data_IF_075452938402
#
_entry.id   IF_075452938402
#
_cell.length_a   1.000
_cell.length_b   1.000
_cell.length_c   1.000
_cell.angle_alpha   90.00
_cell.angle_beta   90.00
_cell.angle_gamma   90.00
#
_symmetry.space_group_name_H-M   'P 1'
#
loop_
_entity.id
_entity.type
_entity.pdbx_description
1 polymer ?
#
# COMPACT_ATOMS: atom_id res chain seq x y z
N UNK A 1 47.12 -18.28 22.23
CA UNK A 1 46.20 -18.57 22.13
C UNK A 1 45.19 -17.72 21.85
N UNK A 2 45.40 -16.90 20.13
CA UNK A 2 44.82 -16.06 20.03
C UNK A 2 43.09 -16.02 19.66
N UNK A 3 42.31 -14.93 19.95
CA UNK A 3 40.86 -15.32 20.02
C UNK A 3 40.38 -15.34 18.20
N UNK A 4 39.91 -16.40 17.82
CA UNK A 4 38.94 -16.99 17.30
C UNK A 4 38.39 -15.71 15.86
N UNK A 5 39.29 -16.14 15.09
CA UNK A 5 38.26 -15.18 13.93
C UNK A 5 37.10 -15.56 13.16
N UNK A 6 35.75 -15.62 13.76
CA UNK A 6 34.84 -15.96 13.01
C UNK A 6 34.68 -15.50 11.75
N UNK A 7 34.72 -16.03 10.68
CA UNK A 7 34.38 -15.94 9.30
C UNK A 7 33.74 -15.60 9.43
N UNK A 8 33.22 -13.90 8.89
CA UNK A 8 31.90 -13.62 8.38
C UNK A 8 31.24 -13.91 7.47
N UNK A 9 30.44 -14.86 7.53
CA UNK A 9 29.92 -15.36 6.51
C UNK A 9 29.32 -14.43 5.06
N UNK A 10 29.38 -14.41 3.66
CA UNK A 10 28.90 -13.82 2.92
C UNK A 10 27.79 -13.27 3.00
N UNK A 11 27.66 -11.81 2.81
CA UNK A 11 26.34 -11.00 3.06
C UNK A 11 25.58 -11.65 1.73
N UNK A 12 24.23 -12.00 1.96
CA UNK A 12 23.18 -12.59 1.30
C UNK A 12 22.32 -10.97 1.44
N UNK A 13 21.69 -11.12 0.65
CA UNK A 13 20.58 -10.48 -0.23
C UNK A 13 19.51 -10.90 0.58
N UNK A 14 18.22 -10.67 1.36
CA UNK A 14 16.71 -11.46 1.59
C UNK A 14 15.57 -10.53 1.47
N UNK A 15 14.63 -10.97 0.76
CA UNK A 15 13.46 -9.96 0.41
C UNK A 15 12.36 -10.99 1.58
N UNK A 16 11.44 -10.24 1.95
CA UNK A 16 9.93 -10.49 2.61
C UNK A 16 8.81 -9.22 1.92
N UNK A 17 7.86 -10.85 1.78
CA UNK A 17 6.83 -10.09 1.63
C UNK A 17 6.40 -9.55 2.95
N UNK A 18 5.56 -8.71 3.45
CA UNK A 18 4.79 -8.39 4.61
C UNK A 18 3.37 -7.79 4.29
N UNK A 19 2.57 -8.13 5.23
CA UNK A 19 0.89 -7.93 5.23
C UNK A 19 0.73 -7.14 6.93
N UNK A 20 -0.06 -6.67 6.92
CA UNK A 20 -0.28 -5.31 7.89
C UNK A 20 -1.41 -5.08 7.96
N UNK A 21 -2.34 -5.14 8.76
CA UNK A 21 -2.98 -4.08 9.64
C UNK A 21 -3.00 -2.66 10.07
N UNK A 22 -3.03 -1.48 9.28
CA UNK A 22 -2.36 -0.58 9.69
C UNK A 22 -2.58 0.33 10.69
N UNK A 23 -4.04 0.27 11.23
CA UNK A 23 -5.33 0.80 11.73
C UNK A 23 -4.65 1.17 12.83
N UNK A 24 -3.92 0.58 13.81
CA UNK A 24 -3.00 0.83 15.13
C UNK A 24 -1.50 1.61 14.81
N UNK A 25 -1.22 2.06 13.17
CA UNK A 25 0.17 2.60 13.47
C UNK A 25 0.29 3.40 13.01
N UNK A 26 1.22 4.07 13.08
CA UNK A 26 1.55 5.77 12.47
C UNK A 26 2.17 5.36 11.11
N UNK A 27 1.38 4.51 10.34
CA UNK A 27 2.21 4.34 8.96
C UNK A 27 3.54 3.17 8.93
N UNK A 28 4.17 3.00 8.14
CA UNK A 28 4.78 2.16 7.48
C UNK A 28 6.23 2.61 8.34
N UNK A 29 6.70 3.89 8.16
CA UNK A 29 8.38 4.30 8.53
C UNK A 29 8.32 4.71 9.16
N UNK A 30 9.17 4.45 9.99
CA UNK A 30 10.00 4.85 11.19
C UNK A 30 10.37 6.11 11.36
N UNK A 31 9.77 6.67 12.56
CA UNK A 31 10.15 8.11 12.92
C UNK A 31 10.10 8.60 14.79
N UNK A 32 10.45 9.38 14.71
CA UNK A 32 10.54 9.71 16.59
C UNK A 32 9.46 9.91 17.26
N UNK A 33 9.44 8.74 18.51
CA UNK A 33 8.48 8.08 19.15
C UNK A 33 7.68 6.79 18.22
N UNK A 34 8.13 6.23 17.60
CA UNK A 34 8.04 4.97 17.43
C UNK A 34 6.18 4.36 16.91
N UNK A 35 6.21 3.18 17.12
CA UNK A 35 4.60 3.06 16.78
C UNK A 35 4.57 2.84 15.29
N UNK A 36 5.29 2.51 14.02
CA UNK A 36 5.11 2.42 12.63
C UNK A 36 5.73 0.97 12.93
N UNK A 37 5.02 0.15 11.75
CA UNK A 37 4.90 -1.09 11.22
C UNK A 37 6.52 -1.32 11.07
N UNK A 38 7.19 -0.50 10.33
CA UNK A 38 8.46 -0.74 10.34
C UNK A 38 9.37 -0.90 11.91
N UNK A 39 8.77 -0.21 12.54
CA UNK A 39 9.71 -0.53 14.24
C UNK A 39 9.07 -1.92 14.86
N UNK A 40 8.16 -2.29 14.15
CA UNK A 40 7.18 -3.68 14.84
C UNK A 40 8.53 -4.62 14.27
N UNK A 41 8.48 -4.80 12.91
CA UNK A 41 9.34 -5.70 12.13
C UNK A 41 10.73 -5.49 12.28
N UNK A 42 11.04 -4.72 12.47
CA UNK A 42 12.89 -4.75 13.19
C UNK A 42 12.96 -4.83 14.20
N UNK A 43 12.08 -5.17 15.22
CA UNK A 43 12.27 -5.29 16.35
C UNK A 43 11.82 -6.72 16.66
N UNK A 44 11.21 -7.75 15.29
CA UNK A 44 10.36 -8.87 15.64
C UNK A 44 11.95 -9.91 14.53
N UNK A 45 12.68 -9.09 13.90
CA UNK A 45 13.96 -9.64 12.89
C UNK A 45 14.91 -9.33 13.98
N UNK A 46 14.89 -8.49 15.19
CA UNK A 46 16.15 -8.62 15.85
C UNK A 46 16.62 -9.13 16.96
N UNK A 47 14.80 -9.73 17.74
CA UNK A 47 14.60 -10.92 18.10
C UNK A 47 15.29 -12.04 17.36
N UNK A 48 14.76 -12.08 16.58
CA UNK A 48 15.07 -13.51 15.49
C UNK A 48 15.94 -14.24 15.32
N UNK A 49 16.72 -13.28 14.86
CA UNK A 49 18.26 -12.75 14.65
C UNK A 49 19.51 -12.28 15.47
N UNK A 50 18.98 -12.35 16.93
CA UNK A 50 19.37 -12.37 18.16
C UNK A 50 20.66 -10.73 17.85
N UNK A 51 19.88 -10.06 17.20
CA UNK A 51 20.77 -8.33 16.49
C UNK A 51 20.17 -7.42 15.94
N UNK A 52 20.49 -6.66 15.98
CA UNK A 52 19.36 -5.72 15.05
C UNK A 52 19.52 -5.96 13.52
N UNK A 53 18.69 -5.36 12.64
CA UNK A 53 18.42 -5.73 11.47
C UNK A 53 17.73 -4.41 10.95
N UNK A 54 18.31 -3.81 9.74
CA UNK A 54 17.11 -2.97 9.18
C UNK A 54 16.83 -3.05 8.09
N UNK A 55 15.58 -2.67 7.35
CA UNK A 55 14.85 -2.99 6.37
C UNK A 55 14.28 -1.40 5.71
N UNK A 56 14.97 -1.92 4.18
CA UNK A 56 14.10 -0.78 2.83
C UNK A 56 12.95 -1.50 2.35
N UNK A 57 11.61 -0.93 2.25
CA UNK A 57 10.50 -1.47 1.96
C UNK A 57 10.87 -0.18 0.23
N UNK A 58 9.31 -0.94 -0.14
CA UNK A 58 9.15 -0.87 -1.77
C UNK A 58 8.57 0.38 -1.94
N UNK A 59 7.29 0.58 -0.44
CA UNK A 59 6.74 1.87 -0.72
C UNK A 59 6.21 1.96 0.75
N UNK A 60 6.17 3.41 1.24
CA UNK A 60 5.74 3.95 2.41
C UNK A 60 4.03 3.85 2.10
N UNK A 61 3.68 3.59 3.38
CA UNK A 61 2.09 4.08 3.53
C UNK A 61 1.70 5.22 4.39
N UNK A 62 0.92 5.45 4.57
CA UNK A 62 0.05 6.70 5.62
C UNK A 62 -0.33 5.62 6.65
N UNK A 63 -0.34 6.34 8.05
CA UNK A 63 -1.39 6.20 9.15
C UNK A 63 -2.44 5.56 9.00
N UNK A 64 -2.63 4.13 9.40
CA UNK A 64 -4.14 3.88 9.24
C UNK A 64 -4.31 2.75 7.91
N UNK A 65 -3.13 3.23 6.91
CA UNK A 65 -3.48 2.24 5.63
C UNK A 65 -2.74 1.06 5.80
N UNK A 66 -3.08 -0.15 4.94
CA UNK A 66 -3.03 -1.47 4.99
C UNK A 66 -1.98 -1.64 4.75
N UNK A 67 -1.40 -2.91 4.67
CA UNK A 67 -0.52 -3.54 2.99
C UNK A 67 -0.59 -4.89 3.05
N UNK A 68 -1.27 -5.46 1.64
CA UNK A 68 -1.70 -7.24 1.78
C UNK A 68 0.28 -8.02 1.60
N UNK A 69 0.74 -7.21 0.82
CA UNK A 69 2.43 -7.77 -0.33
C UNK A 69 3.59 -6.19 -0.24
N UNK A 70 3.60 -5.78 1.41
CA UNK A 70 4.80 -5.17 1.16
C UNK A 70 6.09 -5.79 0.82
N UNK A 71 6.61 -5.24 -0.41
CA UNK A 71 8.14 -6.28 -0.05
C UNK A 71 9.01 -5.00 0.70
N UNK A 72 9.64 -5.56 1.78
CA UNK A 72 11.38 -5.63 2.21
C UNK A 72 12.52 -6.11 1.76
N UNK A 73 13.38 -5.55 1.75
CA UNK A 73 14.81 -6.36 1.81
C UNK A 73 15.41 -5.74 3.03
N UNK A 74 16.61 -6.80 3.65
CA UNK A 74 17.54 -6.53 4.12
C UNK A 74 19.09 -7.23 3.60
N UNK A 75 20.09 -6.95 4.44
CA UNK A 75 21.19 -7.52 4.40
C UNK A 75 21.94 -7.91 5.62
N UNK A 76 22.56 -9.53 5.80
CA UNK A 76 22.50 -10.39 6.37
C UNK A 76 23.79 -11.52 5.92
N UNK A 77 24.54 -11.60 7.00
CA UNK A 77 25.55 -12.89 6.85
C UNK A 77 24.86 -14.44 7.73
N UNK A 78 23.75 -14.34 8.02
CA UNK A 78 23.04 -14.80 9.04
C UNK A 78 22.32 -16.16 7.89
N UNK A 79 22.88 -17.46 7.67
CA UNK A 79 22.36 -18.74 6.80
C UNK A 79 21.24 -19.09 7.29
N UNK A 80 20.09 -19.07 7.02
CA UNK A 80 18.95 -19.31 7.65
C UNK A 80 17.56 -19.40 6.10
N UNK A 81 17.15 -20.84 6.05
CA UNK A 81 16.25 -21.20 4.79
C UNK A 81 15.00 -20.04 5.00
N UNK A 82 14.15 -19.72 3.80
CA UNK A 82 13.32 -18.71 3.68
C UNK A 82 12.28 -19.24 4.32
N UNK A 83 11.77 -20.26 4.97
CA UNK A 83 10.57 -20.77 5.72
C UNK A 83 11.59 -20.43 7.28
N UNK A 84 12.46 -20.67 7.90
CA UNK A 84 13.03 -19.89 8.78
C UNK A 84 12.54 -18.38 9.34
N UNK A 85 13.01 -17.79 8.11
CA UNK A 85 12.40 -16.20 8.12
C UNK A 85 11.19 -16.05 8.20
N UNK A 86 10.52 -16.56 7.36
CA UNK A 86 9.26 -16.61 8.02
C UNK A 86 8.61 -17.01 9.57
N UNK A 87 8.83 -17.95 9.77
CA UNK A 87 8.45 -18.43 11.29
C UNK A 87 8.89 -17.93 12.35
N UNK A 88 10.41 -17.87 12.00
CA UNK A 88 11.25 -16.98 12.94
C UNK A 88 10.91 -15.83 13.38
N UNK A 89 10.61 -15.12 12.28
CA UNK A 89 10.16 -13.66 12.76
C UNK A 89 8.57 -13.51 13.31
N UNK A 90 7.89 -14.19 12.45
CA UNK A 90 6.37 -14.62 13.08
C UNK A 90 6.24 -14.62 13.98
N UNK A 91 7.63 -15.77 15.09
CA UNK A 91 6.88 -16.14 16.36
C UNK A 91 7.49 -14.67 17.48
N UNK A 92 7.78 -13.44 16.86
CA UNK A 92 7.77 -12.15 17.60
C UNK A 92 7.08 -11.31 16.73
N UNK A 93 6.08 -11.31 16.59
CA UNK A 93 5.33 -10.17 15.21
C UNK A 93 4.26 -9.83 16.35
N UNK A 94 3.18 -8.99 16.27
CA UNK A 94 1.90 -9.24 16.81
C UNK A 94 0.73 -10.14 15.72
N UNK A 95 -0.45 -10.24 16.63
CA UNK A 95 -1.39 -10.85 14.84
C UNK A 95 -1.71 -9.65 13.58
N UNK A 96 -1.60 -8.83 13.91
CA UNK A 96 -1.58 -7.83 13.14
C UNK A 96 -0.59 -7.08 11.70
N UNK A 97 0.67 -8.02 12.05
CA UNK A 97 1.83 -8.25 10.97
C UNK A 97 1.99 -9.21 10.74
N UNK A 98 2.15 -9.61 9.54
CA UNK A 98 3.08 -11.15 9.19
C UNK A 98 4.16 -11.27 8.15
N UNK A 99 4.80 -11.86 8.13
CA UNK A 99 5.96 -11.97 7.43
C UNK A 99 4.87 -13.43 6.69
N UNK A 100 4.87 -13.24 5.24
CA UNK A 100 3.94 -13.87 4.46
C UNK A 100 4.81 -15.08 3.62
N UNK A 101 6.43 -14.41 2.83
CA UNK A 101 7.37 -15.47 2.51
C UNK A 101 8.31 -14.56 2.83
N UNK A 102 9.49 -15.45 2.12
CA UNK A 102 11.08 -15.21 2.03
C UNK A 102 11.64 -15.72 0.92
N UNK A 103 12.32 -15.05 0.46
CA UNK A 103 13.34 -15.21 -0.77
C UNK A 103 14.95 -14.38 -0.44
N UNK A 104 15.97 -15.50 -0.95
CA UNK A 104 17.16 -15.11 -1.20
C UNK A 104 16.88 -14.30 -2.80
N UNK A 105 17.58 -13.07 -2.79
CA UNK A 105 17.33 -12.61 -4.01
C UNK A 105 19.25 -11.80 -3.91
N UNK A 106 19.00 -11.60 -5.84
CA UNK A 106 20.74 -11.20 -5.74
C UNK A 106 21.02 -9.92 -5.55
N UNK A 107 22.39 -9.39 -4.94
CA UNK A 107 22.56 -8.19 -4.28
C UNK A 107 22.35 -7.17 -4.98
N UNK A 108 22.00 -7.00 -6.58
CA UNK A 108 21.62 -5.89 -6.96
C UNK A 108 20.39 -5.34 -6.81
N UNK A 109 19.39 -6.66 -6.25
CA UNK A 109 18.35 -6.27 -5.89
C UNK A 109 17.55 -5.10 -5.12
N UNK A 110 16.45 -4.64 -4.74
CA UNK A 110 16.43 -3.08 -4.01
C UNK A 110 14.84 -2.90 -4.47
N UNK A 111 14.29 -3.19 -2.97
CA UNK A 111 12.72 -3.45 -3.02
C UNK A 111 11.89 -2.30 -3.14
N UNK A 112 12.51 -1.04 -3.15
CA UNK A 112 12.25 0.44 -3.75
C UNK A 112 12.49 0.60 -5.27
N UNK A 113 13.61 0.18 -5.52
CA UNK A 113 14.35 0.68 -6.73
C UNK A 113 13.67 -0.28 -8.00
N UNK A 114 13.89 -1.82 -7.61
CA UNK A 114 14.08 -2.75 -8.41
C UNK A 114 11.90 -2.84 -9.07
N UNK A 115 11.69 -1.73 -8.48
CA UNK A 115 10.03 -1.93 -8.51
C UNK A 115 9.64 -1.31 -9.80
N UNK A 116 8.77 -2.07 -11.01
CA UNK A 116 8.28 -1.83 -12.73
C UNK A 116 7.13 -0.87 -11.76
N UNK A 117 6.30 -1.13 -10.62
CA UNK A 117 4.70 -0.50 -10.78
C UNK A 117 4.96 -1.02 -9.33
N UNK A 118 3.51 -0.15 -9.20
CA UNK A 118 2.86 -0.27 -7.43
C UNK A 118 1.25 -0.26 -7.53
N UNK A 119 1.25 -1.15 -6.74
CA UNK A 119 -0.25 -1.91 -7.04
C UNK A 119 -1.22 -1.33 -5.52
N UNK A 120 -2.33 -0.65 -5.91
CA UNK A 120 -3.04 -0.39 -4.60
C UNK A 120 -4.60 -0.75 -4.96
N UNK A 121 -5.48 -1.18 -3.96
CA UNK A 121 -7.02 -1.59 -3.81
C UNK A 121 -7.08 -0.55 -2.91
N UNK A 122 -8.71 0.41 -2.77
CA UNK A 122 -9.46 0.85 -2.17
C UNK A 122 -10.90 0.21 -1.69
N UNK A 123 -11.39 -0.31 -0.88
CA UNK A 123 -12.36 -0.86 -0.49
C UNK A 123 -13.04 0.00 0.51
N UNK A 124 -14.46 0.07 -0.25
CA UNK A 124 -15.84 1.15 0.65
C UNK A 124 -17.00 0.66 0.88
N UNK A 125 -17.56 0.98 1.40
CA UNK A 125 -18.80 0.66 1.99
C UNK A 125 -19.67 1.88 1.85
N UNK A 126 -21.03 1.30 1.12
CA UNK A 126 -22.07 2.31 0.33
C UNK A 126 -23.16 1.65 1.50
N UNK A 127 -23.61 2.23 2.48
CA UNK A 127 -24.43 1.85 3.80
C UNK A 127 -24.90 2.84 3.86
N UNK A 128 -26.44 3.07 4.57
CA UNK A 128 -27.24 4.26 4.97
C UNK A 128 -26.71 4.62 6.63
N UNK A 129 -26.07 3.11 7.42
CA UNK A 129 -25.32 3.60 8.82
C UNK A 129 -24.14 3.06 8.59
N UNK A 130 -23.35 4.24 9.43
CA UNK A 130 -21.48 3.68 9.67
C UNK A 130 -21.42 1.95 9.80
N UNK A 131 -20.71 1.06 8.84
CA UNK A 131 -20.50 0.13 9.71
C UNK A 131 -19.50 -0.09 10.91
N UNK A 132 -19.81 -1.10 11.68
CA UNK A 132 -19.12 -1.07 12.93
C UNK A 132 -17.78 -2.09 12.83
N UNK A 133 -18.28 -3.30 12.45
CA UNK A 133 -17.71 -4.61 12.03
C UNK A 133 -16.39 -4.37 10.95
N UNK A 134 -16.64 -3.95 10.26
CA UNK A 134 -15.75 -3.44 8.85
C UNK A 134 -15.03 -1.89 9.89
N UNK A 135 -15.23 -1.69 10.64
CA UNK A 135 -14.44 -0.16 11.08
C UNK A 135 -12.40 -0.18 11.13
N UNK A 136 -12.28 0.62 10.20
CA UNK A 136 -10.64 0.88 10.71
C UNK A 136 -10.32 -0.26 9.28
N UNK A 137 -11.06 -0.80 8.33
CA UNK A 137 -11.06 -1.57 7.38
C UNK A 137 -10.99 -1.14 6.05
N UNK A 138 -12.60 -0.39 6.37
CA UNK A 138 -12.80 -0.11 4.75
C UNK A 138 -13.45 1.45 5.10
N UNK A 139 -13.44 2.14 3.81
CA UNK A 139 -14.07 3.33 3.59
C UNK A 139 -15.35 3.33 3.74
N UNK A 140 -15.89 4.52 4.11
CA UNK A 140 -17.95 4.63 4.09
C UNK A 140 -18.31 5.69 3.51
N UNK A 141 -19.36 5.75 2.80
CA UNK A 141 -19.86 6.30 1.68
C UNK A 141 -21.67 6.09 2.43
N UNK A 142 -22.67 6.99 2.83
CA UNK A 142 -24.11 7.16 3.18
C UNK A 142 -25.07 7.37 1.92
N UNK A 143 -23.75 8.10 0.78
CA UNK A 143 -24.88 8.42 -0.15
C UNK A 143 -24.97 7.00 -1.25
N UNK A 144 -26.04 7.10 -2.08
CA UNK A 144 -25.44 6.34 -3.25
C UNK A 144 -24.43 6.88 -4.62
N UNK A 145 -23.47 5.66 -4.91
CA UNK A 145 -22.77 5.87 -6.13
C UNK A 145 -23.04 5.43 -7.43
N UNK A 146 -22.98 6.81 -8.59
CA UNK A 146 -22.32 6.10 -9.78
C UNK A 146 -21.53 5.67 -10.28
N UNK A 147 -22.02 4.43 -10.92
CA UNK A 147 -20.50 3.71 -11.26
C UNK A 147 -20.02 4.29 -12.73
N UNK A 148 -21.09 4.84 -12.82
CA UNK A 148 -20.68 4.79 -14.55
C UNK A 148 -19.61 6.76 -14.85
N UNK A 149 -20.38 7.27 -14.19
CA UNK A 149 -19.98 8.88 -13.78
C UNK A 149 -18.58 8.98 -13.03
N UNK A 150 -18.07 7.88 -11.94
CA UNK A 150 -16.68 7.54 -10.92
C UNK A 150 -15.93 6.87 -12.38
N UNK A 151 -16.00 6.17 -13.38
CA UNK A 151 -15.38 5.62 -14.39
C UNK A 151 -14.86 6.71 -15.51
N UNK A 152 -16.52 7.90 -16.02
CA UNK A 152 -15.57 8.35 -16.45
C UNK A 152 -15.10 9.44 -16.03
N UNK A 153 -14.62 9.91 -15.04
CA UNK A 153 -13.66 10.66 -14.25
C UNK A 153 -12.70 10.21 -13.79
N UNK A 154 -12.62 8.97 -13.41
CA UNK A 154 -11.14 8.07 -13.42
C UNK A 154 -10.56 7.75 -14.95
N UNK A 155 -11.18 8.14 -15.89
CA UNK A 155 -10.50 7.73 -17.04
C UNK A 155 -9.69 9.42 -17.52
N UNK A 156 -9.75 10.40 -17.27
CA UNK A 156 -9.24 11.33 -16.90
C UNK A 156 -7.76 11.05 -16.26
N UNK A 157 -7.74 10.44 -15.55
CA UNK A 157 -6.48 10.51 -14.49
C UNK A 157 -5.37 9.09 -14.95
N UNK A 158 -6.32 8.46 -16.48
CA UNK A 158 -4.90 7.40 -16.54
C UNK A 158 -3.91 8.09 -18.05
N UNK A 159 -2.86 7.69 -17.56
CA UNK A 159 -1.56 8.39 -18.58
C UNK A 159 -0.08 8.80 -17.63
N UNK A 160 0.58 9.22 -18.24
CA UNK A 160 1.46 10.28 -17.63
C UNK A 160 0.81 12.13 -17.52
N UNK A 161 0.68 12.15 -16.16
CA UNK A 161 0.35 13.42 -15.89
C UNK A 161 0.57 14.15 -14.74
N UNK A 162 0.69 15.84 -14.46
CA UNK A 162 1.57 16.22 -13.35
C UNK A 162 -0.42 16.34 -12.08
N UNK A 163 0.24 15.39 -11.01
CA UNK A 163 -0.76 15.28 -9.82
C UNK A 163 -0.59 15.85 -9.32
N UNK A 164 -0.12 17.41 -8.81
CA UNK A 164 0.19 17.89 -7.76
C UNK A 164 -1.23 18.89 -7.32
N UNK A 165 -2.20 18.29 -7.72
CA UNK A 165 -3.62 18.82 -7.45
C UNK A 165 -4.22 17.54 -6.47
N UNK A 166 -3.31 16.51 -6.58
CA UNK A 166 -3.54 15.15 -5.76
C UNK A 166 -2.58 14.86 -4.66
N UNK A 167 -1.66 15.97 -4.50
CA UNK A 167 -0.06 15.35 -4.04
C UNK A 167 -0.52 16.00 -2.28
N UNK A 168 -0.30 15.45 -1.20
CA UNK A 168 0.06 16.53 0.15
C UNK A 168 1.19 17.38 0.28
N UNK A 169 0.76 18.31 0.93
CA UNK A 169 2.23 19.42 1.17
C UNK A 169 3.20 18.80 1.78
N UNK A 170 3.23 17.70 2.29
CA UNK A 170 3.97 16.76 3.30
C UNK A 170 5.19 16.14 2.17
N UNK A 171 4.84 15.85 0.70
CA UNK A 171 4.76 15.01 -0.40
C UNK A 171 6.52 15.52 -0.19
N UNK A 172 7.67 14.61 -0.15
CA UNK A 172 9.09 14.62 -0.98
C UNK A 172 9.61 14.55 -1.81
N UNK A 173 8.23 13.74 -3.01
CA UNK A 173 8.86 13.38 -4.53
C UNK A 173 9.48 14.70 -5.15
N UNK A 174 10.13 14.22 -5.80
CA UNK A 174 10.94 15.41 -6.51
C UNK A 174 10.12 15.78 -7.32
N UNK A 175 9.20 15.21 -8.40
CA UNK A 175 8.71 15.58 -9.44
C UNK A 175 7.20 15.17 -9.04
N UNK A 176 5.82 15.87 -9.25
CA UNK A 176 4.41 15.70 -9.20
C UNK A 176 4.47 14.76 -10.14
N UNK A 177 4.96 14.25 -11.39
CA UNK A 177 4.78 13.62 -12.94
C UNK A 177 4.71 12.21 -12.34
N UNK A 178 3.46 11.62 -12.82
CA UNK A 178 3.17 10.07 -12.48
C UNK A 178 2.92 9.51 -13.68
N UNK A 179 3.12 8.14 -13.74
CA UNK A 179 2.47 7.30 -14.91
C UNK A 179 1.54 6.37 -14.06
N UNK A 180 -0.05 6.78 -14.35
CA UNK A 180 -1.23 5.98 -13.72
C UNK A 180 -1.44 5.15 -14.69
N UNK A 181 -1.35 3.60 -15.09
CA UNK A 181 -1.56 2.40 -15.46
C UNK A 181 -3.17 2.32 -15.45
N UNK A 182 -3.72 2.60 -14.64
CA UNK A 182 -5.36 1.50 -14.94
C UNK A 182 -5.70 2.09 -13.61
N UNK A 183 -7.10 2.32 -13.40
CA UNK A 183 -8.25 2.56 -12.37
C UNK A 183 -9.09 1.95 -12.97
N UNK A 184 -9.38 1.06 -12.06
CA UNK A 184 -10.84 -0.08 -12.10
C UNK A 184 -11.62 0.01 -10.97
N UNK A 185 -12.60 0.58 -11.32
CA UNK A 185 -13.97 0.58 -10.39
C UNK A 185 -14.94 -0.92 -10.21
N UNK A 186 -15.52 -1.21 -9.07
CA UNK A 186 -16.15 -2.77 -8.93
C UNK A 186 -17.51 -2.06 -8.17
N UNK A 187 -18.34 -2.19 -8.39
CA UNK A 187 -19.68 -2.43 -7.47
C UNK A 187 -19.82 -4.09 -7.46
N UNK A 188 -19.51 -3.95 -6.05
CA UNK A 188 -19.98 -6.00 -5.55
C UNK A 188 -20.85 -5.95 -4.52
N UNK A 189 -22.07 -7.19 -4.68
CA UNK A 189 -22.95 -7.44 -4.41
C UNK A 189 -24.21 -7.56 -5.58
N UNK A 190 -25.45 -7.55 -4.73
CA UNK A 190 -26.37 -7.57 -5.38
C UNK A 190 -27.34 -6.69 -5.93
N UNK A 191 -27.48 -6.28 -7.43
CA UNK A 191 -27.76 -4.97 -7.41
C UNK A 191 -29.08 -4.71 -7.19
N UNK A 192 -29.42 -3.34 -5.85
CA UNK A 192 -30.19 -2.90 -5.77
C UNK A 192 -30.12 -3.07 -4.51
N UNK A 193 -29.17 -3.83 -3.61
CA UNK A 193 -29.29 -3.63 -2.18
C UNK A 193 -28.67 -2.97 -1.40
N UNK A 194 -29.35 -2.58 -0.57
CA UNK A 194 -29.33 -1.14 0.51
C UNK A 194 -28.11 -1.51 0.95
N UNK A 195 -26.97 -2.08 0.93
CA UNK A 195 -25.61 -2.00 0.91
C UNK A 195 -25.13 -2.26 0.16
N UNK A 196 -23.54 -2.34 -0.24
CA UNK A 196 -23.11 -2.32 -1.47
C UNK A 196 -21.32 -2.15 -1.07
N UNK A 197 -19.88 -3.13 -1.64
CA UNK A 197 -18.93 -3.06 -1.53
C UNK A 197 -18.55 -2.54 -2.82
N UNK A 198 -17.67 -1.43 -2.55
CA UNK A 198 -16.92 -1.12 -4.17
C UNK A 198 -15.24 -1.06 -3.50
N UNK A 199 -14.96 -1.58 -5.14
CA UNK A 199 -13.72 -1.86 -4.90
C UNK A 199 -12.82 -0.79 -6.01
N UNK A 200 -11.86 -0.51 -6.19
CA UNK A 200 -11.05 0.64 -6.55
C UNK A 200 -9.96 -0.06 -6.78
N UNK A 201 -9.07 -0.54 -7.84
CA UNK A 201 -7.96 -0.96 -7.91
C UNK A 201 -7.27 0.20 -8.70
N UNK A 202 -6.40 0.18 -8.33
CA UNK A 202 -5.43 1.19 -8.66
C UNK A 202 -3.56 1.03 -9.28
N UNK A 203 -3.43 0.82 -10.27
CA UNK A 203 -2.15 0.45 -10.83
C UNK A 203 -1.36 1.90 -11.45
N UNK A 204 0.00 2.08 -11.30
CA UNK A 204 0.98 2.92 -11.46
C UNK A 204 2.37 2.77 -11.18
N UNK A 205 3.13 3.66 -12.10
CA UNK A 205 4.89 3.27 -11.85
C UNK A 205 5.21 3.79 -10.21
N UNK A 206 4.31 5.09 -9.90
CA UNK A 206 4.88 5.08 -8.52
C UNK A 206 3.30 6.43 -8.10
N UNK A 207 3.50 6.32 -6.65
CA UNK A 207 2.79 7.29 -5.89
C UNK A 207 3.03 8.47 -5.21
N UNK A 208 2.45 9.83 -5.29
CA UNK A 208 2.74 10.40 -4.28
C UNK A 208 1.89 10.36 -3.27
N UNK A 209 2.58 10.96 -2.23
CA UNK A 209 2.15 11.13 -0.77
C UNK A 209 0.30 11.50 -0.78
N UNK A 210 -0.50 10.86 -0.02
CA UNK A 210 -1.97 10.69 -0.21
C UNK A 210 -2.74 10.65 -1.36
N UNK A 211 -1.91 10.40 -2.40
CA UNK A 211 -2.49 10.66 -3.95
C UNK A 211 -3.83 9.84 -4.27
N UNK A 212 -3.67 8.58 -3.72
CA UNK A 212 -4.46 7.91 -4.63
C UNK A 212 -5.87 8.43 -3.21
N UNK A 213 -5.88 8.60 -1.68
CA UNK A 213 -6.91 9.26 -1.08
C UNK A 213 -7.49 10.56 -1.67
N UNK A 214 -6.35 11.02 -2.07
CA UNK A 214 -7.48 12.45 -2.90
C UNK A 214 -7.71 11.86 -3.94
N UNK A 215 -7.52 11.57 -4.73
CA UNK A 215 -8.35 10.61 -6.10
C UNK A 215 -9.41 10.49 -5.35
N UNK A 216 -9.65 9.29 -4.46
CA UNK A 216 -10.95 8.73 -3.92
C UNK A 216 -11.64 9.93 -3.65
N UNK A 217 -11.39 11.07 -2.53
CA UNK A 217 -11.93 11.91 -2.51
C UNK A 217 -12.92 12.79 -3.97
N UNK A 218 -12.08 12.96 -4.93
CA UNK A 218 -12.58 13.64 -6.30
C UNK A 218 -13.66 12.34 -6.57
N UNK A 219 -12.81 11.29 -6.65
CA UNK A 219 -14.27 10.36 -7.39
C UNK A 219 -15.29 10.34 -6.79
N UNK A 220 -15.61 10.08 -5.31
CA UNK A 220 -16.70 10.11 -4.19
C UNK A 220 -17.68 11.30 -4.79
N UNK A 221 -17.10 12.59 -4.66
CA UNK A 221 -17.43 13.63 -5.12
C UNK A 221 -18.53 13.97 -6.55
N UNK A 222 -17.73 12.61 -7.30
CA UNK A 222 -18.67 12.65 -8.54
C UNK A 222 -19.63 11.65 -8.74
N UNK A 223 -19.23 10.49 -8.29
CA UNK A 223 -20.45 9.14 -7.66
C UNK A 223 -21.37 10.05 -6.48
N UNK A 224 -21.92 10.57 -5.94
CA UNK A 224 -22.77 11.44 -5.28
C UNK A 224 -23.70 12.39 -6.31
N UNK A 225 -22.71 12.44 -7.39
CA UNK A 225 -23.54 13.69 -8.25
C UNK A 225 -23.54 14.93 -8.00
N UNK A 226 -22.09 15.19 -6.57
CA UNK A 226 -21.83 16.93 -6.15
C UNK A 226 -20.98 17.75 -7.54
N UNK A 227 -20.21 16.60 -8.14
CA UNK A 227 -19.38 17.06 -9.31
C UNK A 227 -19.87 16.22 -10.44
N UNK A 228 -19.33 16.72 -11.34
CA UNK A 228 -19.76 16.50 -12.50
C UNK A 228 -18.26 15.56 -13.30
N UNK A 229 -17.77 14.29 -14.00
CA UNK A 229 -17.38 13.75 -14.29
C UNK A 229 -16.01 14.39 -14.89
N UNK A 230 -16.57 15.55 -15.93
CA UNK A 230 -15.07 16.03 -16.07
C UNK A 230 -14.15 17.49 -15.11
N UNK A 231 -15.38 17.80 -13.62
CA UNK A 231 -14.40 18.17 -13.02
C UNK A 231 -12.95 17.62 -12.69
N UNK A 232 -13.31 16.17 -12.38
CA UNK A 232 -11.98 15.37 -12.11
C UNK A 232 -10.47 16.30 -13.15
N UNK A 233 -11.26 15.63 -14.12
CA UNK A 233 -9.67 16.89 -15.20
C UNK A 233 -9.57 18.58 -15.38
N UNK A 234 -10.39 19.09 -14.68
CA UNK A 234 -10.25 20.48 -13.96
C UNK A 234 -9.51 20.40 -13.22
N UNK A 235 -9.68 19.27 -12.35
CA UNK A 235 -8.55 19.50 -10.47
C UNK A 235 -7.26 19.50 -10.92
N UNK A 236 -7.30 18.29 -11.60
CA UNK A 236 -5.92 17.86 -12.34
C UNK A 236 -4.89 18.78 -13.25
N UNK A 237 -5.80 19.47 -14.27
CA UNK A 237 -5.19 20.26 -15.04
C UNK A 237 -4.41 21.68 -14.59
N UNK A 238 -5.57 22.14 -13.11
CA UNK A 238 -5.41 23.11 -12.44
C UNK A 238 -4.16 23.52 -11.62
N UNK A 239 -3.07 22.19 -11.26
CA UNK A 239 -2.18 21.69 -10.45
C UNK A 239 -2.46 22.36 -9.22
N UNK A 240 -3.55 22.80 -8.36
CA UNK A 240 -3.62 23.08 -7.18
C UNK A 240 -4.66 22.09 -6.59
N UNK A 241 -3.93 21.69 -5.30
CA UNK A 241 -4.64 20.91 -4.01
C UNK A 241 -5.79 21.86 -3.57
N UNK A 242 -6.07 23.04 -3.53
CA UNK A 242 -6.85 23.50 -2.86
C UNK A 242 -8.55 23.40 -3.59
N UNK A 243 -8.26 23.15 -4.54
CA UNK A 243 -9.68 23.08 -5.58
C UNK A 243 -10.08 21.19 -5.47
N UNK A 244 -9.16 20.79 -4.76
CA UNK A 244 -9.39 19.20 -4.91
C UNK A 244 -10.06 18.70 -3.82
N UNK A 245 -11.36 18.04 -4.22
CA UNK A 245 -11.74 17.25 -2.28
C UNK A 245 -10.76 17.17 -1.19
N UNK A 246 -11.54 16.96 -0.11
CA UNK A 246 -10.52 17.02 0.96
C UNK A 246 -9.92 15.11 0.67
N UNK A 247 -9.27 15.16 1.56
CA UNK A 247 -8.49 14.10 1.44
C UNK A 247 -9.35 12.86 2.43
N UNK A 248 -9.63 11.94 1.54
CA UNK A 248 -10.23 10.64 2.22
C UNK A 248 -9.69 9.68 3.21
N UNK A 249 -10.61 8.60 3.55
CA UNK A 249 -10.48 8.18 4.87
C UNK A 249 -8.71 7.06 4.66
N UNK A 250 -7.84 6.95 5.48
CA UNK A 250 -7.03 5.72 4.92
C UNK A 250 -7.69 4.20 5.68
N UNK A 251 -8.81 4.49 5.95
CA UNK A 251 -9.52 3.13 6.79
C UNK A 251 -9.62 1.48 5.41
N UNK A 252 -9.84 2.39 4.24
CA UNK A 252 -10.20 1.24 3.01
C UNK A 252 -8.55 1.19 2.36
N UNK A 253 -7.89 1.83 2.30
CA UNK A 253 -6.77 1.39 1.56
C UNK A 253 -5.59 0.30 1.83
N UNK A 254 -5.38 -0.32 0.66
CA UNK A 254 -4.57 -1.51 0.68
C UNK A 254 -3.18 -1.35 -0.41
N UNK A 255 -2.30 -1.36 -0.17
CA UNK A 255 -0.94 -1.59 -0.24
C UNK A 255 -0.89 -3.03 -0.56
N UNK A 256 -1.38 -3.16 -2.04
CA UNK A 256 -1.40 -4.53 -2.69
C UNK A 256 -0.18 -5.22 -3.28
N UNK A 257 0.93 -4.16 -3.33
CA UNK A 257 2.10 -4.85 -2.91
C UNK A 257 2.69 -3.79 -4.58
N UNK A 258 4.19 -3.79 -4.84
CA UNK A 258 5.05 -3.65 -5.88
C UNK A 258 4.57 -4.80 -7.09
N UNK A 259 5.64 -4.64 -8.68
CA UNK A 259 5.61 -5.23 -9.03
C UNK A 259 6.95 -5.37 -9.50
N UNK A 260 7.72 -6.00 -9.83
CA UNK A 260 9.03 -6.65 -10.50
C UNK A 260 9.37 -7.29 -11.38
N UNK A 261 10.20 -7.48 -12.09
CA UNK A 261 11.03 -7.86 -13.55
C UNK A 261 10.51 -9.58 -12.59
N UNK A 262 9.96 -10.72 -13.04
CA UNK A 262 9.92 -12.00 -13.47
C UNK A 262 11.18 -12.37 -12.71
N UNK A 263 12.45 -11.88 -13.50
CA UNK A 263 13.65 -12.15 -13.00
C UNK A 263 14.07 -12.61 -11.80
N UNK A 264 13.68 -11.74 -10.38
CA UNK A 264 13.83 -11.70 -9.04
C UNK A 264 12.87 -13.34 -8.76
N UNK A 265 12.24 -13.55 -9.36
CA UNK A 265 11.10 -14.84 -9.12
C UNK A 265 10.34 -14.66 -7.80
N UNK A 266 10.18 -13.49 -7.63
CA UNK A 266 9.70 -13.25 -6.03
C UNK A 266 7.76 -13.65 -6.92
N UNK A 267 7.32 -13.92 -5.38
CA UNK A 267 5.60 -13.92 -5.18
C UNK A 267 5.25 -12.51 -6.03
N UNK A 268 4.12 -12.72 -6.78
CA UNK A 268 3.43 -11.58 -7.41
C UNK A 268 2.42 -11.27 -6.81
N UNK A 269 1.63 -12.18 -6.10
CA UNK A 269 0.28 -12.42 -5.63
C UNK A 269 0.55 -13.26 -4.26
N UNK A 270 -0.17 -12.80 -3.31
CA UNK A 270 -0.29 -13.70 -1.50
C UNK A 270 -1.45 -13.27 -1.40
N UNK A 271 -2.49 -14.22 -1.04
CA UNK A 271 -4.00 -15.01 -0.80
C UNK A 271 -4.62 -14.28 0.41
N UNK A 272 -4.37 -13.30 0.95
CA UNK A 272 -4.50 -12.49 2.12
C UNK A 272 -5.83 -11.83 1.75
N UNK A 273 -6.23 -11.38 0.47
CA UNK A 273 -7.61 -11.06 0.31
C UNK A 273 -8.60 -11.32 -0.38
N UNK A 274 -8.31 -12.87 -0.06
CA UNK A 274 -9.96 -13.87 -0.30
C UNK A 274 -10.92 -13.24 -0.04
N UNK A 275 -11.39 -12.74 0.86
CA UNK A 275 -12.69 -12.24 2.07
C UNK A 275 -12.81 -10.80 0.99
N UNK A 276 -12.53 -10.19 0.42
CA UNK A 276 -12.54 -8.88 -0.70
C UNK A 276 -13.93 -9.94 -1.41
N UNK A 277 -14.92 -9.08 -1.35
CA UNK A 277 -15.61 -9.20 -2.54
C UNK A 277 -15.33 -9.15 -3.64
N UNK A 278 -15.30 -9.89 -5.09
CA UNK A 278 -15.36 -9.99 -6.60
C UNK A 278 -16.17 -9.36 -7.30
#
# INVERSE_FOLDING_TARGET
MGPDSVEKGAIRRIALGVSYVGSAYKGWQSQPGGGTVQDALEAALGKFAVRPLKVLCAGRTDAGVHGINQVVHLDTDLERTPFSWVRGTNAFLTPDISVQWAAEVPSHFHARNSAIGRRYTYVLIEAAVRPALESGRVGWVFRPLDLQAMEAAASHLIGEHDFSSFRSSMCQSPTPVKLLRDIRIRRCGPVGAPTAYWRFDFEGQAFLHHMIRNIMGCLLMVGTGVQAPDWVRIVRDARDRRIAAPTFSPDGLYFMGPRYDPVFGLPDHVPAMDWLPT
#
